data_IF_787998603054
#
_entry.id   IF_787998603054
#
_cell.length_a   1.000
_cell.length_b   1.000
_cell.length_c   1.000
_cell.angle_alpha   90.00
_cell.angle_beta   90.00
_cell.angle_gamma   90.00
#
_symmetry.space_group_name_H-M   'P 1'
#
loop_
_entity.id
_entity.type
_entity.pdbx_description
1 polymer ?
#
# COMPACT_ATOMS: atom_id res chain seq x y z
N UNK A 1 -19.73 21.50 -8.81
CA UNK A 1 -18.21 20.62 -8.52
C UNK A 1 -18.65 19.54 -7.88
N UNK A 2 -17.88 18.74 -8.50
CA UNK A 2 -17.63 16.86 -8.33
C UNK A 2 -16.89 17.26 -6.56
N UNK A 3 -17.13 16.60 -5.78
CA UNK A 3 -16.78 16.26 -4.78
C UNK A 3 -15.31 15.19 -4.50
N UNK A 4 -14.40 16.54 -4.35
CA UNK A 4 -13.27 15.41 -4.75
C UNK A 4 -12.81 14.66 -3.43
N UNK A 5 -12.65 13.21 -3.98
CA UNK A 5 -12.32 12.11 -3.21
C UNK A 5 -11.25 11.96 -2.63
N UNK A 6 -10.78 11.83 -1.08
CA UNK A 6 -9.53 11.50 -0.20
C UNK A 6 -8.86 10.98 -1.46
N UNK A 7 -7.65 11.55 -1.32
CA UNK A 7 -6.40 10.44 -2.16
C UNK A 7 -5.87 9.16 -1.21
N UNK A 8 -5.78 9.45 0.18
CA UNK A 8 -5.09 8.68 1.00
C UNK A 8 -6.27 7.85 1.73
N UNK A 9 -6.10 6.49 1.49
CA UNK A 9 -7.69 5.68 2.31
C UNK A 9 -7.36 5.34 3.43
N UNK A 10 -8.32 5.25 4.44
CA UNK A 10 -7.26 4.73 5.61
C UNK A 10 -7.47 3.14 5.27
N UNK A 11 -6.90 2.09 6.42
CA UNK A 11 -6.44 0.89 6.01
C UNK A 11 -6.58 0.42 7.42
N UNK A 12 -7.21 -0.69 8.10
CA UNK A 12 -7.24 -1.62 8.84
C UNK A 12 -6.54 -2.92 8.14
N UNK A 13 -5.75 -3.73 9.27
CA UNK A 13 -4.64 -4.96 9.15
C UNK A 13 -5.72 -6.12 10.35
N UNK A 14 -6.07 -7.04 9.14
CA UNK A 14 -7.30 -7.64 10.19
C UNK A 14 -5.95 -9.02 10.16
N UNK A 15 -6.66 -9.92 11.34
CA UNK A 15 -5.99 -11.19 12.09
C UNK A 15 -7.05 -12.05 12.15
N UNK A 16 -7.46 -13.04 12.03
CA UNK A 16 -7.89 -14.61 12.47
C UNK A 16 -7.28 -14.99 14.22
N UNK A 17 -7.82 -15.28 14.98
CA UNK A 17 -7.60 -16.22 16.03
C UNK A 17 -8.43 -16.42 16.86
N UNK A 18 -8.33 -17.60 17.54
CA UNK A 18 -9.14 -18.84 18.50
C UNK A 18 -9.70 -17.76 19.63
N UNK A 19 -11.28 -18.01 20.29
CA UNK A 19 -11.33 -16.91 21.29
C UNK A 19 -10.91 -17.08 22.34
N UNK A 20 -10.43 -18.98 22.80
CA UNK A 20 -9.64 -18.85 24.15
C UNK A 20 -8.40 -18.55 23.59
N UNK A 21 -7.46 -18.35 22.73
CA UNK A 21 -5.96 -17.68 22.93
C UNK A 21 -6.21 -16.15 22.76
N UNK A 22 -7.34 -15.68 21.91
CA UNK A 22 -7.60 -14.38 22.25
C UNK A 22 -7.63 -13.58 23.82
N UNK A 23 -8.71 -14.37 24.77
CA UNK A 23 -8.56 -13.79 25.88
C UNK A 23 -7.10 -13.94 26.75
N UNK A 24 -6.09 -14.34 26.27
CA UNK A 24 -4.51 -14.25 26.87
C UNK A 24 -3.89 -13.71 26.17
N UNK A 25 -4.26 -12.98 24.70
CA UNK A 25 -3.23 -12.68 23.84
C UNK A 25 -3.49 -11.78 22.92
N UNK A 26 -4.24 -10.64 23.46
CA UNK A 26 -4.66 -9.78 22.35
C UNK A 26 -3.54 -8.66 21.91
N UNK A 27 -2.92 -8.81 21.14
CA UNK A 27 -1.30 -7.81 20.73
C UNK A 27 -2.08 -6.36 21.26
N UNK A 28 -1.31 -5.58 22.00
CA UNK A 28 -1.88 -4.03 22.21
C UNK A 28 -2.13 -3.13 20.70
N UNK A 29 -2.76 -2.88 20.93
CA UNK A 29 -3.70 -1.79 19.70
C UNK A 29 -4.79 -3.25 18.71
N UNK A 30 -5.18 -4.06 18.36
CA UNK A 30 -5.82 -4.80 18.16
C UNK A 30 -7.30 -4.82 19.25
N UNK A 31 -8.16 -4.62 18.15
CA UNK A 31 -10.05 -4.74 18.89
C UNK A 31 -10.65 -5.50 18.19
N UNK A 32 -11.04 -6.90 18.61
CA UNK A 32 -12.40 -7.57 18.58
C UNK A 32 -13.37 -7.10 17.34
N UNK A 33 -13.44 -7.65 15.80
CA UNK A 33 -14.43 -7.38 15.26
C UNK A 33 -15.19 -8.29 14.84
N UNK A 34 -16.65 -8.02 15.07
CA UNK A 34 -17.53 -8.76 14.78
C UNK A 34 -17.63 -9.03 13.49
N UNK A 35 -17.96 -9.77 12.86
CA UNK A 35 -18.11 -10.32 11.28
C UNK A 35 -19.85 -10.11 10.55
N UNK A 36 -20.09 -9.20 11.11
CA UNK A 36 -21.44 -8.36 10.98
C UNK A 36 -21.29 -7.80 9.52
N UNK A 37 -20.69 -7.61 8.52
CA UNK A 37 -20.03 -7.05 7.30
C UNK A 37 -20.16 -7.72 6.18
N UNK A 38 -19.93 -9.13 6.57
CA UNK A 38 -19.87 -10.54 5.43
C UNK A 38 -20.50 -11.16 5.66
N UNK A 39 -21.06 -11.77 5.84
CA UNK A 39 -22.66 -12.69 5.60
C UNK A 39 -22.19 -13.55 4.83
N UNK A 40 -20.96 -14.43 5.13
CA UNK A 40 -20.83 -15.53 4.39
C UNK A 40 -20.88 -16.72 5.36
N UNK A 41 -21.97 -17.91 4.58
CA UNK A 41 -22.19 -19.62 5.74
C UNK A 41 -20.74 -19.41 6.55
N UNK A 42 -19.09 -19.38 5.48
CA UNK A 42 -17.58 -19.28 6.34
C UNK A 42 -17.50 -18.55 7.72
N UNK A 43 -17.97 -17.53 7.48
CA UNK A 43 -18.05 -16.45 8.73
C UNK A 43 -18.62 -17.05 9.76
N UNK A 44 -20.00 -17.34 9.34
CA UNK A 44 -21.02 -17.86 10.73
C UNK A 44 -20.50 -19.22 11.33
N UNK A 45 -19.80 -20.06 10.60
CA UNK A 45 -19.38 -21.29 11.04
C UNK A 45 -17.73 -20.92 11.53
N UNK A 46 -17.12 -19.82 10.95
CA UNK A 46 -15.93 -19.79 11.81
C UNK A 46 -16.25 -18.98 13.59
N UNK A 47 -17.33 -18.54 13.22
CA UNK A 47 -17.66 -17.84 14.59
C UNK A 47 -17.92 -19.17 15.64
N UNK A 48 -18.27 -19.90 15.28
CA UNK A 48 -19.12 -21.17 16.12
C UNK A 48 -18.05 -22.09 16.46
N UNK A 49 -17.10 -22.00 15.55
CA UNK A 49 -16.21 -23.05 15.80
C UNK A 49 -15.00 -21.70 16.65
N UNK A 50 -15.52 -20.57 17.45
CA UNK A 50 -14.64 -19.68 18.35
C UNK A 50 -13.55 -19.04 17.51
N UNK A 51 -13.60 -18.96 16.70
CA UNK A 51 -12.59 -18.13 15.66
C UNK A 51 -13.03 -16.74 15.82
N UNK A 52 -12.37 -15.62 16.21
CA UNK A 52 -12.70 -14.34 16.21
C UNK A 52 -11.69 -12.90 15.30
N UNK A 53 -12.43 -12.41 14.45
CA UNK A 53 -11.46 -11.29 13.47
C UNK A 53 -11.41 -10.18 14.46
N UNK A 54 -9.48 -10.08 14.33
CA UNK A 54 -9.03 -8.38 15.02
C UNK A 54 -8.93 -7.97 13.78
N UNK A 55 -9.25 -6.51 14.07
CA UNK A 55 -8.62 -5.13 13.02
C UNK A 55 -7.58 -4.29 14.02
N UNK A 56 -6.86 -3.79 13.84
CA UNK A 56 -5.80 -2.68 13.99
C UNK A 56 -5.84 -1.37 12.66
N UNK A 57 -5.66 -0.49 13.51
CA UNK A 57 -5.49 0.71 12.46
C UNK A 57 -4.31 0.57 11.91
N UNK A 58 -3.18 0.73 10.45
CA UNK A 58 -2.22 0.59 10.18
C UNK A 58 -1.40 1.55 10.89
N UNK A 59 0.02 0.59 11.03
CA UNK A 59 0.84 1.74 11.39
C UNK A 59 1.55 2.62 10.86
N UNK A 60 2.13 3.96 11.48
CA UNK A 60 2.60 4.74 10.14
C UNK A 60 3.99 4.23 9.92
N UNK A 61 4.86 4.07 8.51
CA UNK A 61 5.70 3.80 8.32
C UNK A 61 6.90 4.51 9.20
N UNK A 62 6.84 5.51 9.15
CA UNK A 62 7.67 6.37 9.98
C UNK A 62 7.37 6.56 11.16
N UNK A 63 7.85 6.81 12.46
CA UNK A 63 9.46 6.37 12.40
C UNK A 63 9.90 5.28 12.77
N UNK A 64 9.54 4.26 12.31
CA UNK A 64 9.32 2.56 13.09
C UNK A 64 10.85 1.78 12.37
N UNK A 65 11.20 2.46 11.41
CA UNK A 65 11.77 1.46 10.60
C UNK A 65 13.10 1.52 9.81
N UNK A 66 14.38 2.00 10.34
CA UNK A 66 15.74 2.00 10.23
C UNK A 66 16.13 1.32 10.27
N UNK A 67 15.65 0.14 10.63
CA UNK A 67 15.89 -1.15 11.05
C UNK A 67 15.45 -2.16 9.68
N UNK A 68 14.78 -1.53 8.91
CA UNK A 68 14.47 -2.01 7.93
C UNK A 68 15.08 -1.66 6.39
N UNK A 69 15.94 -0.72 6.42
CA UNK A 69 17.10 -0.83 5.72
C UNK A 69 18.11 -1.90 5.58
N UNK A 70 17.70 -2.26 4.39
CA UNK A 70 18.89 -3.72 3.85
C UNK A 70 17.60 -4.75 3.55
N UNK A 71 16.45 -4.90 3.63
CA UNK A 71 15.48 -6.05 3.85
C UNK A 71 15.42 -5.95 2.25
N UNK A 72 15.30 -6.77 1.84
CA UNK A 72 15.34 -7.76 0.31
C UNK A 72 13.38 -7.59 -0.06
N UNK A 73 13.27 -6.61 -1.18
CA UNK A 73 11.89 -6.86 -1.56
C UNK A 73 11.28 -8.55 -2.21
N UNK A 74 10.54 -9.15 -1.30
CA UNK A 74 10.77 -10.44 -1.74
C UNK A 74 9.16 -10.87 -3.05
N UNK A 75 8.30 -10.13 -2.65
CA UNK A 75 7.01 -10.40 -3.16
C UNK A 75 5.94 -8.78 -3.52
N UNK A 76 5.37 -8.38 -4.49
CA UNK A 76 4.87 -7.38 -4.56
C UNK A 76 3.11 -7.74 -5.07
N UNK A 77 1.95 -7.10 -4.24
CA UNK A 77 0.81 -7.08 -4.59
C UNK A 77 -0.16 -5.87 -4.95
N UNK A 78 -0.42 -5.47 -5.88
CA UNK A 78 -1.11 -4.42 -6.96
C UNK A 78 -2.65 -4.12 -6.16
N UNK A 79 -3.16 -4.82 -5.75
CA UNK A 79 -4.38 -5.23 -5.44
C UNK A 79 -5.01 -5.59 -4.54
N UNK A 80 -3.86 -5.19 -3.37
CA UNK A 80 -3.72 -5.59 -1.91
C UNK A 80 -5.16 -4.96 -1.42
N UNK A 81 -6.30 -5.16 -0.92
CA UNK A 81 -7.50 -5.02 0.23
C UNK A 81 -8.45 -4.17 -1.37
N UNK A 82 -8.54 -4.81 -2.19
CA UNK A 82 -9.76 -4.54 -3.51
C UNK A 82 -10.56 -5.44 -3.02
N UNK A 83 -10.82 -6.40 -2.19
CA UNK A 83 -11.77 -7.47 -2.15
C UNK A 83 -12.37 -7.78 -3.26
N UNK A 84 -11.55 -8.24 -4.76
CA UNK A 84 -12.09 -8.58 -5.85
C UNK A 84 -12.78 -7.96 -6.69
N UNK A 85 -12.35 -6.51 -6.40
CA UNK A 85 -12.93 -5.30 -7.29
C UNK A 85 -11.90 -5.53 -8.03
N UNK A 86 -11.60 -5.13 -9.20
CA UNK A 86 -10.52 -4.80 -10.53
C UNK A 86 -10.24 -3.37 -10.09
N UNK A 87 -9.46 -3.02 -9.94
CA UNK A 87 -8.57 -1.50 -10.50
C UNK A 87 -8.38 -0.76 -8.67
N UNK A 88 -8.91 -1.11 -7.53
CA UNK A 88 -9.00 -0.07 -6.61
C UNK A 88 -8.42 -0.55 -5.11
N UNK A 89 -7.69 -0.70 -4.80
CA UNK A 89 -7.31 -0.33 -3.55
C UNK A 89 -5.15 0.01 -2.73
N UNK A 90 -4.77 -0.87 -3.02
CA UNK A 90 -3.70 -0.35 -2.29
C UNK A 90 -1.90 -0.88 -3.26
N UNK A 91 -1.49 -0.41 -3.38
CA UNK A 91 0.26 -1.33 -3.57
C UNK A 91 1.25 -1.57 -2.32
N UNK A 92 1.39 -3.35 -2.31
CA UNK A 92 1.58 -3.71 -1.13
C UNK A 92 3.29 -4.13 -1.29
N UNK A 93 4.18 -3.68 -0.82
CA UNK A 93 5.42 -4.19 -1.09
C UNK A 93 6.23 -5.27 -0.03
N UNK A 94 6.32 -6.45 -0.06
CA UNK A 94 6.58 -7.55 1.10
C UNK A 94 8.12 -6.98 0.77
N UNK A 95 8.88 -6.81 2.20
CA UNK A 95 9.50 -6.64 2.40
C UNK A 95 10.05 -7.85 3.11
N UNK A 96 11.81 -8.19 2.77
CA UNK A 96 11.77 -9.61 4.11
C UNK A 96 13.65 -9.17 4.55
N UNK A 97 13.70 -9.37 5.64
CA UNK A 97 15.27 -9.37 6.38
C UNK A 97 15.13 -10.78 7.53
N UNK A 98 16.56 -10.99 8.13
CA UNK A 98 16.92 -11.67 9.46
C UNK A 98 15.98 -12.06 10.27
N UNK A 99 15.13 -10.54 10.58
CA UNK A 99 14.58 -10.76 12.11
C UNK A 99 12.59 -11.11 11.57
N UNK A 100 13.06 -10.78 10.16
CA UNK A 100 11.09 -11.48 9.79
C UNK A 100 10.79 -10.60 8.46
N UNK A 101 9.24 -10.19 8.24
CA UNK A 101 9.08 -9.74 6.97
C UNK A 101 7.54 -9.05 7.16
N UNK A 102 7.68 -7.63 6.63
CA UNK A 102 6.35 -6.88 6.63
C UNK A 102 6.22 -6.26 4.96
N UNK A 103 4.89 -5.81 5.48
CA UNK A 103 4.03 -5.13 4.09
C UNK A 103 4.78 -3.58 4.11
N UNK A 104 4.93 -3.09 3.28
CA UNK A 104 4.79 -1.42 3.04
C UNK A 104 3.69 -1.28 2.31
N UNK A 105 2.70 -0.73 2.34
CA UNK A 105 1.61 -0.52 2.07
C UNK A 105 1.34 0.86 1.69
N UNK A 106 1.74 1.32 0.15
CA UNK A 106 0.77 2.49 -0.47
C UNK A 106 -0.39 2.64 -0.22
N UNK A 107 -1.26 3.50 0.76
CA UNK A 107 -2.76 3.56 0.89
C UNK A 107 -3.35 4.77 0.11
N UNK A 108 -3.07 4.64 -0.66
CA UNK A 108 -3.29 5.50 -2.10
C UNK A 108 -4.61 5.19 -3.00
N UNK A 109 -5.67 5.69 -3.01
CA UNK A 109 -6.41 5.22 -4.04
C UNK A 109 -6.15 5.44 -5.78
N UNK A 110 -6.00 4.18 -6.03
CA UNK A 110 -5.60 3.86 -7.47
C UNK A 110 -3.62 4.01 -6.84
N UNK A 111 -3.43 3.29 -6.33
CA UNK A 111 -2.00 3.80 -5.86
C UNK A 111 -0.98 3.61 -7.07
N UNK A 112 -0.77 2.66 -7.59
CA UNK A 112 0.05 2.65 -8.94
C UNK A 112 0.00 3.88 -9.96
N UNK A 113 -1.22 4.75 -9.66
CA UNK A 113 -1.40 5.52 -10.87
C UNK A 113 -0.59 6.70 -10.39
N UNK A 114 -0.52 7.09 -9.11
CA UNK A 114 0.37 7.86 -8.18
C UNK A 114 1.34 8.05 -7.88
N UNK A 115 2.02 6.67 -8.16
CA UNK A 115 3.90 6.41 -8.34
C UNK A 115 4.26 6.19 -9.51
N UNK A 116 5.66 6.91 -9.18
CA UNK A 116 7.11 6.50 -10.49
C UNK A 116 7.65 6.01 -10.05
N UNK A 117 8.77 5.08 -10.69
CA UNK A 117 9.76 4.27 -10.41
C UNK A 117 11.11 5.35 -11.08
N UNK A 118 12.01 5.85 -11.02
CA UNK A 118 12.85 6.43 -11.38
C UNK A 118 12.15 7.70 -12.46
N UNK A 119 11.02 8.63 -12.19
CA UNK A 119 10.75 9.28 -12.72
C UNK A 119 9.64 8.97 -14.08
N UNK A 120 9.60 7.08 -14.37
CA UNK A 120 8.70 6.54 -15.23
C UNK A 120 7.36 6.11 -14.82
N UNK A 121 6.25 5.91 -15.21
CA UNK A 121 4.77 5.64 -14.99
C UNK A 121 4.99 4.15 -14.51
N UNK A 122 3.86 3.53 -13.46
CA UNK A 122 4.57 1.85 -12.99
C UNK A 122 3.49 1.48 -14.32
N UNK A 123 3.86 0.35 -15.27
CA UNK A 123 3.18 -0.11 -16.19
C UNK A 123 2.46 -1.26 -15.70
N UNK A 124 0.91 -0.35 -15.48
CA UNK A 124 0.00 -1.66 -14.71
C UNK A 124 -1.05 -0.99 -15.66
N UNK A 125 -1.78 -1.78 -16.53
CA UNK A 125 -2.83 -1.58 -17.30
C UNK A 125 -2.89 -0.32 -18.07
N UNK A 126 -1.67 0.41 -18.83
CA UNK A 126 -1.82 1.33 -19.44
C UNK A 126 -1.59 1.05 -20.64
N UNK A 127 -1.91 1.80 -21.98
CA UNK A 127 -1.64 1.53 -23.35
C UNK A 127 -0.46 2.46 -23.27
N UNK A 128 0.27 1.89 -24.78
CA UNK A 128 1.09 2.90 -25.38
C UNK A 128 1.31 4.14 -25.35
N UNK A 129 -0.63 4.40 -26.07
CA UNK A 129 -0.37 5.68 -26.19
C UNK A 129 -0.64 6.90 -24.85
N UNK A 130 -1.17 5.73 -23.72
CA UNK A 130 -0.74 6.59 -22.22
C UNK A 130 0.56 6.66 -21.87
N UNK A 131 1.38 5.62 -22.19
CA UNK A 131 2.57 6.09 -22.13
C UNK A 131 3.23 6.69 -22.42
N UNK A 132 2.78 7.18 -24.15
CA UNK A 132 3.73 8.12 -24.85
C UNK A 132 3.55 9.35 -24.00
N UNK A 133 1.98 10.05 -23.29
CA UNK A 133 1.22 11.01 -23.07
C UNK A 133 1.97 11.35 -21.54
N UNK A 134 2.47 10.40 -21.01
CA UNK A 134 2.78 10.59 -19.53
C UNK A 134 4.33 11.80 -19.55
N UNK A 135 4.40 12.07 -18.25
CA UNK A 135 5.65 12.89 -18.13
C UNK A 135 7.06 12.73 -18.73
N UNK A 136 7.23 11.80 -18.57
CA UNK A 136 8.88 11.41 -18.78
C UNK A 136 8.73 10.29 -20.23
N UNK A 137 7.21 9.72 -20.91
CA UNK A 137 7.38 9.18 -21.77
C UNK A 137 7.50 7.52 -22.22
N UNK A 138 7.86 6.97 -21.08
CA UNK A 138 8.32 6.26 -20.08
C UNK A 138 7.54 5.19 -19.27
N UNK A 139 7.19 4.14 -19.25
CA UNK A 139 6.97 3.23 -17.79
C UNK A 139 8.44 2.18 -17.70
N UNK A 140 7.95 1.58 -16.01
CA UNK A 140 8.59 0.69 -15.69
C UNK A 140 7.47 -0.04 -15.18
N UNK A 141 7.69 -1.69 -15.21
CA UNK A 141 6.69 -2.44 -14.69
C UNK A 141 7.52 -2.93 -13.31
N UNK A 142 6.33 -2.72 -12.27
CA UNK A 142 6.96 -2.34 -10.73
C UNK A 142 7.94 -3.72 -10.47
N UNK A 143 7.11 -5.00 -11.17
CA UNK A 143 7.73 -6.56 -11.16
C UNK A 143 9.45 -6.58 -11.23
N UNK A 144 9.89 -5.71 -11.77
CA UNK A 144 11.50 -5.16 -11.94
C UNK A 144 11.97 -5.28 -10.29
N UNK A 145 11.22 -4.79 -9.46
CA UNK A 145 12.28 -4.32 -8.03
C UNK A 145 12.06 -5.39 -7.38
N UNK A 146 11.42 -6.62 -7.74
CA UNK A 146 11.45 -7.84 -6.88
C UNK A 146 13.06 -8.36 -7.01
N UNK A 147 13.34 -8.83 -5.94
CA UNK A 147 14.74 -8.86 -4.98
C UNK A 147 15.58 -7.85 -5.08
N UNK A 148 15.01 -6.95 -5.26
CA UNK A 148 16.13 -5.74 -5.04
C UNK A 148 16.44 -5.29 -3.38
N UNK A 149 17.27 -4.81 -2.72
CA UNK A 149 17.40 -4.34 -1.51
C UNK A 149 16.93 -2.91 -1.51
N UNK A 150 16.07 -2.29 -0.47
CA UNK A 150 15.63 -1.25 0.40
C UNK A 150 17.01 -0.75 1.01
N UNK A 151 17.57 0.62 0.09
CA UNK A 151 18.83 0.93 0.45
C UNK A 151 18.33 2.69 1.53
N UNK A 152 17.28 3.20 0.74
CA UNK A 152 16.81 4.33 1.32
C UNK A 152 14.95 4.88 1.64
N UNK A 153 15.06 5.93 2.49
CA UNK A 153 13.67 5.78 2.78
C UNK A 153 13.85 7.60 2.94
N UNK A 154 13.17 8.30 2.48
CA UNK A 154 13.04 9.82 2.55
C UNK A 154 11.44 10.37 2.47
N UNK A 155 11.01 11.20 3.67
CA UNK A 155 10.02 12.10 3.18
C UNK A 155 10.16 13.60 3.77
N UNK A 156 9.03 14.31 2.84
CA UNK A 156 9.52 15.77 3.12
C UNK A 156 7.73 16.07 3.11
N UNK A 157 7.22 17.25 3.26
CA UNK A 157 5.82 17.67 3.37
C UNK A 157 5.65 17.54 1.86
N UNK A 158 6.25 17.64 0.87
CA UNK A 158 5.60 17.34 -0.70
C UNK A 158 6.21 16.27 -1.33
N UNK A 159 6.99 15.29 -0.92
CA UNK A 159 7.06 14.06 -1.68
C UNK A 159 7.47 13.11 -0.83
N UNK A 160 7.03 11.87 -1.27
CA UNK A 160 7.70 10.50 -0.25
C UNK A 160 8.68 9.86 -1.67
N UNK A 161 9.45 9.34 -1.05
CA UNK A 161 10.78 8.44 -1.52
C UNK A 161 11.08 6.95 -1.05
N UNK A 162 10.84 5.99 -1.43
CA UNK A 162 11.91 5.26 -1.62
C UNK A 162 12.77 4.20 -2.55
N UNK A 163 13.56 4.13 -2.38
CA UNK A 163 14.81 4.04 -2.77
C UNK A 163 15.55 2.46 -2.61
N UNK A 164 15.32 1.32 -3.59
CA UNK A 164 15.24 0.27 -3.74
C UNK A 164 16.83 0.07 -4.85
N UNK A 165 17.55 -1.11 -4.43
CA UNK A 165 18.70 -1.15 -5.19
C UNK A 165 18.78 -2.45 -5.71
N UNK A 166 19.29 -2.92 -6.77
CA UNK A 166 19.66 -3.98 -7.52
C UNK A 166 20.72 -4.32 -8.64
N UNK A 167 21.43 -4.96 -8.04
CA UNK A 167 22.79 -4.93 -9.30
C UNK A 167 23.32 -3.68 -9.22
N UNK A 168 23.37 -2.99 -8.58
CA UNK A 168 24.53 -1.81 -7.93
C UNK A 168 23.28 -0.41 -8.61
N UNK A 169 22.33 -0.69 -9.57
CA UNK A 169 20.81 0.13 -10.19
C UNK A 169 20.48 0.27 -9.42
N UNK A 170 19.65 1.44 -8.71
CA UNK A 170 18.70 2.15 -8.07
C UNK A 170 17.82 2.35 -8.80
N UNK A 171 16.40 2.31 -7.77
CA UNK A 171 15.41 2.18 -8.34
C UNK A 171 14.61 2.47 -7.19
N UNK A 172 13.86 3.90 -7.78
CA UNK A 172 13.25 5.08 -6.96
C UNK A 172 11.54 5.12 -6.86
N UNK A 173 10.85 4.46 -6.24
CA UNK A 173 9.69 4.65 -5.89
C UNK A 173 9.48 6.43 -5.45
N UNK A 174 8.79 7.33 -6.49
CA UNK A 174 8.33 8.39 -5.83
C UNK A 174 6.80 8.47 -6.09
N UNK A 175 6.27 9.49 -5.04
CA UNK A 175 4.85 10.14 -4.72
C UNK A 175 5.30 11.43 -4.64
N UNK A 176 3.99 12.41 -5.33
CA UNK A 176 4.66 13.61 -4.53
C UNK A 176 2.98 14.31 -4.59
N UNK A 177 2.72 15.33 -4.21
CA UNK A 177 2.02 16.00 -3.60
C UNK A 177 0.85 16.88 -4.16
N UNK A 178 2.01 16.91 -5.57
CA UNK A 178 0.98 18.10 -6.48
C UNK A 178 0.77 17.25 -7.83
N UNK A 179 1.39 15.59 -7.71
CA UNK A 179 0.66 15.23 -8.90
C UNK A 179 1.41 15.15 -10.24
N UNK A 180 2.17 15.80 -10.42
CA UNK A 180 2.29 16.54 -11.76
C UNK A 180 3.67 15.17 -12.57
N UNK A 181 4.07 14.42 -11.68
CA UNK A 181 5.15 13.22 -12.51
C UNK A 181 4.05 11.81 -12.89
N UNK A 182 2.52 12.61 -12.53
CA UNK A 182 2.22 11.46 -12.99
C UNK A 182 0.87 11.29 -14.11
N UNK A 183 0.24 10.56 -14.64
CA UNK A 183 -1.09 11.07 -15.45
C UNK A 183 -1.86 11.29 -14.71
N UNK A 184 -3.14 12.26 -15.56
CA UNK A 184 -4.48 12.51 -15.11
C UNK A 184 -5.28 11.11 -14.53
N UNK A 185 -6.38 11.71 -13.95
CA UNK A 185 -7.28 10.78 -13.69
C UNK A 185 -8.40 10.24 -15.36
N UNK A 186 -7.97 8.97 -15.59
CA UNK A 186 -8.93 8.26 -17.14
C UNK A 186 -10.13 8.68 -17.12
N UNK A 187 -10.80 9.11 -16.14
CA UNK A 187 -12.33 9.10 -15.50
C UNK A 187 -12.33 10.62 -15.90
N UNK A 188 -11.69 11.52 -15.31
CA UNK A 188 -12.05 13.04 -15.52
C UNK A 188 -11.28 13.56 -16.10
N UNK A 189 -9.73 13.46 -16.28
CA UNK A 189 -8.83 13.92 -17.27
C UNK A 189 -8.05 14.88 -16.50
N UNK A 190 -8.42 15.48 -14.79
CA UNK A 190 -8.14 16.20 -14.12
C UNK A 190 -6.96 15.44 -13.29
N UNK A 191 -6.07 16.46 -13.06
CA UNK A 191 -4.85 16.08 -12.38
C UNK A 191 -4.90 15.74 -11.19
N UNK A 192 -4.21 14.92 -10.58
CA UNK A 192 -4.04 13.87 -9.30
C UNK A 192 -3.60 15.10 -8.37
N UNK A 193 -4.20 15.80 -7.31
CA UNK A 193 -4.07 16.20 -6.11
C UNK A 193 -4.53 15.72 -4.75
N UNK A 194 -4.23 16.48 -3.69
CA UNK A 194 -4.08 15.86 -2.52
C UNK A 194 -5.33 16.87 -1.60
N UNK A 195 -6.22 16.25 -1.07
CA UNK A 195 -6.96 17.50 -0.15
C UNK A 195 -5.62 18.19 1.05
N UNK A 196 -6.33 19.42 0.96
CA UNK A 196 -5.63 20.54 1.61
C UNK A 196 -4.59 19.76 3.21
N UNK A 197 -6.15 18.92 3.87
CA UNK A 197 -5.85 18.08 5.26
C UNK A 197 -4.99 16.78 5.10
N UNK A 198 -4.69 16.51 3.98
CA UNK A 198 -3.79 15.38 3.58
C UNK A 198 -2.14 15.52 3.77
N UNK A 199 -1.64 14.28 4.32
CA UNK A 199 -0.19 14.63 4.61
C UNK A 199 0.70 13.21 3.98
N UNK A 200 1.24 13.09 2.98
CA UNK A 200 2.20 12.76 2.29
C UNK A 200 2.43 11.05 3.07
N UNK A 201 2.86 11.73 4.59
CA UNK A 201 3.56 10.40 5.37
C UNK A 201 2.53 9.47 5.70
N UNK A 202 1.13 9.68 5.05
CA UNK A 202 -0.11 8.66 5.27
C UNK A 202 -0.11 8.10 4.22
N UNK A 203 0.58 8.47 3.42
CA UNK A 203 0.16 7.10 2.28
C UNK A 203 1.36 6.08 2.42
N UNK A 204 2.30 5.55 3.14
CA UNK A 204 2.49 4.30 3.28
C UNK A 204 2.86 4.29 4.72
N UNK A 205 2.23 3.25 5.01
CA UNK A 205 1.90 2.32 5.96
C UNK A 205 2.53 0.99 6.55
N UNK A 206 3.04 0.20 7.10
CA UNK A 206 3.67 -0.96 7.47
C UNK A 206 2.25 -1.71 8.48
N UNK A 207 2.38 -2.93 7.65
CA UNK A 207 1.03 -3.89 8.33
C UNK A 207 2.26 -5.56 8.35
N UNK A 208 1.99 -6.02 9.09
CA UNK A 208 2.19 -7.39 9.59
C UNK A 208 1.85 -8.77 8.30
N UNK A 209 0.17 -8.59 7.95
CA UNK A 209 -0.58 -8.98 7.43
C UNK A 209 -0.66 -8.58 5.71
N UNK A 210 -1.14 -9.41 4.62
CA UNK A 210 -1.57 -9.25 3.79
C UNK A 210 -3.37 -8.81 3.78
N UNK A 211 -3.83 -9.02 4.38
CA UNK A 211 -5.57 -9.11 4.73
C UNK A 211 -5.50 -7.39 5.34
N UNK A 212 -5.77 -6.47 4.66
CA UNK A 212 -5.89 -4.97 4.77
C UNK A 212 -7.33 -4.90 4.22
N UNK A 213 -8.40 -3.73 4.81
CA UNK A 213 -9.37 -3.42 4.73
C UNK A 213 -9.95 -1.88 5.22
N UNK A 214 -10.43 -1.75 3.92
CA UNK A 214 -11.02 -0.07 4.15
C UNK A 214 -11.64 0.12 5.33
#
# INVERSE_FOLDING_TARGET
MSEQRPAILECYEEQYSFILSALWRIPKGWSPTFFSLRASIASWLATFLGIVLFSRKTLPFHPIYSEWIGAQLVTINTRLGSSGMAGCAFLGLKISNDTGSKWLVYTLWGATEWLTINGSVIQNGLSEEEIAESPSGKSIAISELIESTLTDLQFDEEELTLTFTKDSNPYTIKVTKDGKDTLPWRGSGENKTFLPEENIEDCLRACDTWRLVR
#
